data_IF_109936056090
#
_entry.id   IF_109936056090
#
_cell.length_a   1.000
_cell.length_b   1.000
_cell.length_c   1.000
_cell.angle_alpha   90.00
_cell.angle_beta   90.00
_cell.angle_gamma   90.00
#
_symmetry.space_group_name_H-M   'P 1'
#
loop_
_entity.id
_entity.type
_entity.pdbx_description
1 polymer ?
#
# COMPACT_ATOMS: atom_id res chain seq x y z
N UNK A 1 -65.05 23.92 -0.41
CA UNK A 1 -63.39 23.28 -0.68
C UNK A 1 -63.11 22.81 0.52
N UNK A 2 -63.14 21.87 0.26
CA UNK A 2 -62.87 20.66 1.42
C UNK A 2 -61.29 20.97 1.86
N UNK A 3 -60.98 20.86 2.89
CA UNK A 3 -59.37 20.47 3.79
C UNK A 3 -59.05 19.10 3.71
N UNK A 4 -58.48 18.62 3.25
CA UNK A 4 -58.26 16.99 3.34
C UNK A 4 -56.38 17.37 3.99
N UNK A 5 -56.93 16.72 5.32
CA UNK A 5 -55.95 16.43 6.48
C UNK A 5 -55.05 15.39 6.11
N UNK A 6 -54.36 15.10 6.27
CA UNK A 6 -53.22 13.71 5.96
C UNK A 6 -52.78 13.19 7.24
N UNK A 7 -53.09 11.40 7.68
CA UNK A 7 -52.80 11.01 9.05
C UNK A 7 -51.65 10.41 9.14
N UNK A 8 -51.10 10.71 10.54
CA UNK A 8 -50.77 9.54 11.09
C UNK A 8 -49.77 8.77 10.74
N UNK A 9 -48.46 9.21 11.37
CA UNK A 9 -47.25 8.43 11.50
C UNK A 9 -47.29 7.06 12.69
N UNK A 10 -47.11 6.23 12.28
CA UNK A 10 -47.01 5.04 13.30
C UNK A 10 -46.50 3.75 12.69
N UNK A 11 -44.87 3.97 13.31
CA UNK A 11 -43.85 3.14 13.24
C UNK A 11 -43.45 2.58 14.36
N UNK A 12 -43.60 1.70 15.12
CA UNK A 12 -43.13 0.71 15.78
C UNK A 12 -41.84 0.95 16.67
N UNK A 13 -41.90 1.12 18.06
CA UNK A 13 -40.96 0.98 19.22
C UNK A 13 -41.02 -0.57 19.30
N UNK A 14 -40.39 -1.43 19.24
CA UNK A 14 -40.19 -2.89 19.32
C UNK A 14 -38.86 -2.92 20.15
N UNK A 15 -39.08 -3.35 21.35
CA UNK A 15 -38.12 -3.50 22.04
C UNK A 15 -38.24 -5.17 22.75
N UNK A 16 -36.76 -5.52 23.02
CA UNK A 16 -36.48 -7.03 24.30
C UNK A 16 -36.06 -8.07 23.02
N UNK A 17 -34.85 -8.54 23.05
CA UNK A 17 -34.18 -9.75 23.13
C UNK A 17 -32.95 -9.92 23.07
N UNK A 18 -32.01 -9.98 23.86
CA UNK A 18 -31.56 -10.71 24.78
C UNK A 18 -31.10 -11.95 23.97
N UNK A 19 -30.02 -12.39 23.68
CA UNK A 19 -29.49 -13.96 23.50
C UNK A 19 -28.01 -13.69 23.72
N UNK A 20 -27.49 -14.39 24.67
CA UNK A 20 -26.05 -14.76 24.77
C UNK A 20 -25.50 -15.14 23.45
N UNK A 21 -24.11 -14.73 22.97
CA UNK A 21 -23.58 -15.16 21.93
C UNK A 21 -21.96 -15.32 22.38
N UNK A 22 -21.69 -16.17 23.26
CA UNK A 22 -20.46 -17.12 23.54
C UNK A 22 -20.09 -17.91 21.98
N UNK A 23 -19.31 -16.85 21.58
CA UNK A 23 -18.88 -18.19 20.41
C UNK A 23 -17.42 -17.36 20.25
N UNK A 24 -16.14 -18.27 21.29
CA UNK A 24 -15.30 -19.33 20.91
C UNK A 24 -14.02 -18.65 20.11
N UNK A 25 -13.11 -18.16 20.79
CA UNK A 25 -11.58 -18.53 19.97
C UNK A 25 -11.56 -19.60 19.12
N UNK A 26 -11.41 -19.73 18.02
CA UNK A 26 -10.58 -21.36 17.62
C UNK A 26 -9.76 -20.57 16.44
N UNK A 27 -8.60 -20.71 17.43
CA UNK A 27 -7.01 -20.78 16.38
C UNK A 27 -7.14 -21.12 14.95
N UNK A 28 -7.39 -20.99 14.17
CA UNK A 28 -6.91 -20.59 12.58
C UNK A 28 -4.94 -20.96 12.63
N UNK A 29 -4.09 -21.99 12.89
CA UNK A 29 -3.60 -22.04 12.53
C UNK A 29 -3.43 -22.70 11.01
N UNK A 30 -2.54 -21.74 10.40
CA UNK A 30 -1.52 -22.25 9.26
C UNK A 30 -1.97 -23.26 8.31
N UNK A 31 -2.51 -23.16 6.94
CA UNK A 31 -2.57 -23.70 5.95
C UNK A 31 -2.10 -23.30 4.92
N UNK A 32 -0.84 -23.44 4.56
CA UNK A 32 0.05 -22.51 3.63
C UNK A 32 -0.07 -24.03 2.33
N UNK A 33 -1.35 -23.73 1.46
CA UNK A 33 -0.67 -24.09 0.03
C UNK A 33 -1.29 -23.71 -1.40
N UNK A 34 -0.37 -23.19 -1.80
CA UNK A 34 -0.14 -23.14 -2.98
C UNK A 34 -1.47 -22.13 -4.09
N UNK A 35 -0.03 -21.24 -4.17
CA UNK A 35 -0.45 -20.12 -5.34
C UNK A 35 0.53 -20.03 -6.12
N UNK A 36 1.54 -20.85 -7.03
CA UNK A 36 2.66 -20.21 -7.40
C UNK A 36 1.57 -19.93 -8.94
N UNK A 37 1.08 -18.56 -9.37
CA UNK A 37 1.00 -18.01 -10.89
C UNK A 37 1.81 -17.34 -10.46
N UNK A 38 2.82 -17.43 -11.39
CA UNK A 38 3.49 -16.01 -11.58
C UNK A 38 2.60 -14.61 -12.55
N UNK A 39 2.80 -13.31 -12.34
CA UNK A 39 3.03 -12.35 -13.11
C UNK A 39 3.88 -11.51 -12.79
N UNK A 40 5.37 -11.89 -13.65
CA UNK A 40 6.29 -10.98 -13.10
C UNK A 40 5.96 -9.24 -14.03
N UNK A 41 4.90 -8.63 -13.07
CA UNK A 41 5.28 -7.10 -13.70
C UNK A 41 6.61 -6.58 -13.15
N UNK A 42 7.36 -6.70 -14.11
CA UNK A 42 8.25 -5.81 -14.08
C UNK A 42 8.28 -3.95 -14.02
N UNK A 43 7.84 -3.89 -12.22
CA UNK A 43 7.51 -2.32 -12.10
C UNK A 43 9.07 -1.97 -12.23
N UNK A 44 9.14 -0.56 -13.32
CA UNK A 44 10.26 0.13 -13.57
C UNK A 44 10.24 0.74 -12.34
N UNK A 45 10.67 0.74 -11.15
CA UNK A 45 11.09 1.86 -10.63
C UNK A 45 12.14 2.84 -10.50
N UNK A 46 11.05 4.08 -10.84
CA UNK A 46 11.32 5.61 -11.04
C UNK A 46 12.82 5.87 -10.06
N UNK A 47 14.15 5.53 -10.07
CA UNK A 47 14.95 6.78 -9.77
C UNK A 47 14.26 7.64 -8.65
N UNK A 48 13.96 6.71 -6.93
CA UNK A 48 14.31 7.55 -6.15
C UNK A 48 15.44 8.02 -5.52
N UNK A 49 15.72 8.98 -6.00
CA UNK A 49 16.61 9.80 -5.49
C UNK A 49 17.31 9.82 -3.79
N UNK A 50 17.33 8.71 -3.27
CA UNK A 50 17.45 8.92 -2.00
C UNK A 50 18.79 9.41 -1.58
N UNK A 51 18.79 11.11 -1.38
CA UNK A 51 19.90 11.49 -0.74
C UNK A 51 19.51 10.74 0.71
N UNK A 52 20.76 9.98 1.02
CA UNK A 52 20.89 9.56 2.17
C UNK A 52 21.58 10.68 3.34
N UNK A 53 21.16 10.96 3.91
CA UNK A 53 21.91 12.08 5.23
C UNK A 53 23.01 11.53 5.72
N UNK A 54 23.71 11.93 4.73
CA UNK A 54 25.12 12.10 5.20
C UNK A 54 25.15 11.57 6.86
N UNK A 55 25.68 10.11 7.28
CA UNK A 55 25.51 9.64 8.37
C UNK A 55 27.19 10.40 8.78
N UNK A 56 27.74 11.39 9.62
CA UNK A 56 28.03 12.28 9.92
C UNK A 56 29.21 10.98 10.08
N UNK A 57 30.78 10.91 9.45
CA UNK A 57 32.08 10.42 9.45
C UNK A 57 32.34 10.31 11.22
N UNK A 58 31.75 8.93 11.35
CA UNK A 58 32.54 8.20 12.69
C UNK A 58 33.86 8.42 12.95
N UNK A 59 34.07 9.88 14.31
CA UNK A 59 35.48 10.40 14.31
C UNK A 59 36.24 9.05 14.27
N UNK A 60 37.47 8.89 13.60
CA UNK A 60 38.05 8.38 13.70
C UNK A 60 38.80 9.18 15.15
N UNK A 61 38.78 8.05 16.51
CA UNK A 61 39.47 8.54 17.53
C UNK A 61 41.12 8.57 17.26
N UNK A 62 41.20 9.84 17.17
CA UNK A 62 42.36 10.04 17.26
C UNK A 62 43.50 9.59 18.53
N UNK A 63 43.45 8.29 18.38
CA UNK A 63 44.57 7.78 19.35
C UNK A 63 46.26 8.95 19.40
N UNK A 64 46.00 9.38 20.29
CA UNK A 64 46.99 10.49 20.65
C UNK A 64 48.55 9.50 20.50
N UNK A 65 49.50 9.94 20.08
CA UNK A 65 50.27 8.92 19.86
C UNK A 65 50.94 8.75 21.49
N UNK A 66 50.88 8.08 21.97
CA UNK A 66 51.40 7.66 23.35
C UNK A 66 52.75 7.86 22.89
N UNK A 67 54.07 9.46 23.43
CA UNK A 67 55.45 9.46 23.24
C UNK A 67 55.49 8.98 24.52
N UNK A 68 56.09 7.53 24.09
CA UNK A 68 57.30 6.14 25.06
C UNK A 68 58.40 7.04 25.46
N UNK A 69 58.88 8.59 24.92
CA UNK A 69 59.98 9.25 24.88
C UNK A 69 59.88 9.65 25.91
N UNK A 70 61.03 9.20 27.22
CA UNK A 70 61.68 10.19 28.27
C UNK A 70 61.04 9.76 29.46
N UNK A 71 60.30 8.29 29.64
CA UNK A 71 60.16 8.10 31.26
C UNK A 71 61.47 7.79 31.92
N UNK A 72 62.29 9.41 31.76
CA UNK A 72 63.47 9.34 32.79
C UNK A 72 63.02 8.94 34.26
N UNK A 73 62.95 7.48 34.69
CA UNK A 73 62.69 7.51 36.28
C UNK A 73 64.35 8.04 36.27
N UNK A 74 64.59 8.65 37.43
CA UNK A 74 65.44 9.43 37.88
C UNK A 74 65.88 8.51 39.24
N UNK A 75 66.40 7.58 39.05
CA UNK A 75 67.23 6.39 40.11
C UNK A 75 68.18 7.48 41.19
N UNK A 76 67.19 8.27 41.68
CA UNK A 76 67.73 8.55 42.97
C UNK A 76 67.96 7.56 43.98
N UNK A 77 69.37 7.83 44.49
CA UNK A 77 69.89 6.60 45.53
C UNK A 77 69.33 7.58 46.55
N UNK A 78 68.68 7.39 47.05
CA UNK A 78 67.85 7.71 48.59
C UNK A 78 67.74 6.16 49.21
N UNK A 79 67.81 6.38 50.14
CA UNK A 79 67.65 5.39 51.50
C UNK A 79 66.27 4.54 51.33
N UNK A 80 66.79 3.31 51.62
CA UNK A 80 66.23 2.30 51.00
C UNK A 80 64.24 2.35 51.74
N UNK A 81 64.32 3.32 52.38
CA UNK A 81 62.92 3.98 52.66
C UNK A 81 62.38 4.78 52.51
N UNK A 82 62.99 6.07 52.22
CA UNK A 82 62.12 6.82 51.04
C UNK A 82 61.97 6.79 49.71
N UNK A 83 62.73 5.83 49.14
CA UNK A 83 62.42 5.20 47.47
C UNK A 83 60.76 4.70 47.51
N UNK A 84 60.67 4.11 49.34
CA UNK A 84 59.44 3.26 48.77
C UNK A 84 58.05 3.96 49.35
N UNK A 85 58.45 5.23 49.79
CA UNK A 85 57.78 6.12 50.17
C UNK A 85 57.23 7.09 48.94
N UNK A 86 58.23 7.40 48.17
CA UNK A 86 57.90 7.89 46.75
C UNK A 86 57.14 7.08 45.98
N UNK A 87 57.27 5.84 45.52
CA UNK A 87 56.17 4.82 44.68
C UNK A 87 55.02 4.94 45.24
N UNK A 88 55.10 4.76 46.81
CA UNK A 88 53.68 5.33 47.28
C UNK A 88 53.10 6.13 47.17
N UNK A 89 53.98 7.41 46.95
CA UNK A 89 52.98 8.67 46.28
C UNK A 89 53.03 8.40 45.31
N UNK A 90 53.36 8.23 44.25
CA UNK A 90 53.08 8.30 42.50
C UNK A 90 51.69 7.10 42.51
N UNK A 91 51.58 6.50 43.44
CA UNK A 91 50.78 5.09 43.20
C UNK A 91 49.46 5.59 43.32
N UNK A 92 49.28 6.25 44.55
CA UNK A 92 48.12 7.09 45.03
C UNK A 92 47.23 7.95 43.96
N UNK A 93 48.69 8.75 43.37
CA UNK A 93 48.26 9.58 42.23
C UNK A 93 47.77 9.21 41.31
N UNK A 94 48.53 7.98 40.57
CA UNK A 94 47.57 7.26 39.32
C UNK A 94 46.79 6.86 39.75
N UNK A 95 46.15 6.78 41.03
CA UNK A 95 45.30 5.70 41.58
C UNK A 95 44.09 6.58 41.34
N UNK A 96 44.25 8.01 41.92
CA UNK A 96 43.37 9.22 41.90
C UNK A 96 42.98 9.62 40.30
N UNK A 97 44.22 9.56 40.12
CA UNK A 97 44.27 10.09 38.35
C UNK A 97 43.14 9.01 37.46
N UNK A 98 43.32 7.77 37.55
CA UNK A 98 42.40 6.70 37.08
C UNK A 98 40.61 6.61 37.75
N UNK A 99 40.69 6.81 38.60
CA UNK A 99 39.52 7.11 39.32
C UNK A 99 38.92 7.69 38.58
N UNK A 100 39.67 9.31 38.92
CA UNK A 100 38.63 10.36 37.64
C UNK A 100 38.39 10.31 36.60
N UNK A 101 39.23 9.79 36.08
CA UNK A 101 38.53 9.09 34.56
C UNK A 101 37.86 8.19 34.09
N UNK A 102 38.21 7.18 34.72
CA UNK A 102 36.92 5.96 34.82
C UNK A 102 35.60 6.75 35.16
N UNK A 103 35.32 8.12 36.23
CA UNK A 103 34.05 8.49 36.89
C UNK A 103 33.73 9.28 35.20
N UNK A 104 34.70 9.91 34.46
CA UNK A 104 34.66 10.98 34.18
C UNK A 104 33.48 10.20 32.55
N UNK A 105 34.51 9.02 31.99
CA UNK A 105 34.11 8.18 31.21
C UNK A 105 32.27 7.14 31.88
N UNK A 106 32.45 6.95 32.76
CA UNK A 106 31.27 6.78 32.93
C UNK A 106 29.97 7.70 32.90
N UNK A 107 30.38 8.47 33.14
CA UNK A 107 29.72 10.04 32.90
C UNK A 107 29.21 10.27 31.64
N UNK A 108 29.97 10.17 30.30
CA UNK A 108 29.73 10.13 29.28
C UNK A 108 29.01 8.87 28.26
N UNK A 109 29.25 7.85 29.35
CA UNK A 109 28.66 6.84 28.56
C UNK A 109 27.09 6.83 28.90
N UNK A 110 27.18 7.27 30.56
CA UNK A 110 25.57 7.69 31.05
C UNK A 110 24.52 8.68 29.80
N UNK A 111 25.24 9.68 29.41
CA UNK A 111 24.37 10.67 28.85
C UNK A 111 24.88 10.20 27.35
N UNK A 112 25.21 9.51 26.57
CA UNK A 112 25.11 8.83 25.76
C UNK A 112 23.90 8.01 25.09
N UNK A 113 23.72 6.64 26.31
CA UNK A 113 23.03 5.73 26.35
C UNK A 113 21.25 6.44 26.91
N UNK A 114 21.38 7.80 27.29
CA UNK A 114 20.08 8.66 27.51
C UNK A 114 20.27 9.34 26.19
N UNK A 115 20.50 9.79 25.54
CA UNK A 115 20.77 10.34 24.32
C UNK A 115 19.91 9.20 23.34
N UNK A 116 20.63 8.18 23.04
CA UNK A 116 20.27 6.85 22.63
C UNK A 116 18.99 6.43 22.35
N UNK A 117 18.59 6.33 23.81
CA UNK A 117 17.12 5.95 24.67
C UNK A 117 16.28 7.12 24.30
N UNK A 118 16.17 8.73 24.20
CA UNK A 118 15.38 9.34 23.27
C UNK A 118 15.35 9.54 22.22
N UNK A 119 16.52 9.10 21.31
CA UNK A 119 16.51 8.84 19.65
C UNK A 119 15.50 7.57 19.33
N UNK A 120 15.68 6.57 20.26
CA UNK A 120 14.91 5.25 19.97
C UNK A 120 13.39 5.77 20.06
N UNK A 121 13.03 6.27 21.54
CA UNK A 121 11.73 6.68 21.71
C UNK A 121 11.10 7.64 20.61
N UNK A 122 11.53 8.40 20.22
CA UNK A 122 10.98 9.31 19.29
C UNK A 122 11.15 8.50 17.58
N UNK A 123 11.68 7.59 17.00
CA UNK A 123 11.87 6.88 15.81
C UNK A 123 11.11 5.31 16.40
N UNK A 124 10.54 4.88 17.48
CA UNK A 124 8.85 3.74 17.92
C UNK A 124 8.15 4.78 17.36
N UNK A 125 7.90 6.03 17.86
CA UNK A 125 6.71 6.98 17.74
C UNK A 125 6.26 7.27 16.25
N UNK A 126 7.43 7.34 15.79
CA UNK A 126 7.35 7.59 13.69
C UNK A 126 6.92 6.75 13.15
N UNK A 127 7.82 5.28 13.37
CA UNK A 127 7.59 3.98 13.15
C UNK A 127 6.06 3.77 13.45
N UNK A 128 5.33 3.79 14.18
CA UNK A 128 3.54 3.61 14.46
C UNK A 128 2.69 4.68 14.20
N UNK A 129 3.64 5.79 13.80
CA UNK A 129 3.03 6.53 12.85
C UNK A 129 2.52 6.37 11.31
N UNK A 130 3.67 5.70 10.99
CA UNK A 130 4.12 5.08 9.42
C UNK A 130 3.38 3.83 9.44
N UNK A 131 3.36 3.67 10.28
CA UNK A 131 2.68 1.80 10.24
C UNK A 131 1.02 1.66 9.81
N UNK A 132 0.88 3.13 11.03
CA UNK A 132 -0.92 3.64 10.78
C UNK A 132 -1.46 4.42 9.58
N UNK A 133 -0.55 5.13 9.43
CA UNK A 133 -0.93 5.33 7.46
C UNK A 133 -0.80 4.57 6.63
N UNK A 134 -0.05 3.57 6.59
CA UNK A 134 -0.08 2.39 5.77
C UNK A 134 -1.15 1.71 5.76
N UNK A 135 -1.63 0.97 6.73
CA UNK A 135 -2.45 0.44 7.27
C UNK A 135 -3.91 0.82 6.75
N UNK A 136 -4.21 2.67 6.77
CA UNK A 136 -5.55 3.36 6.63
C UNK A 136 -5.58 3.43 5.14
N UNK A 137 -4.09 3.56 4.00
CA UNK A 137 -4.28 3.68 2.77
C UNK A 137 -3.95 1.89 2.42
N UNK A 138 -4.15 0.77 2.91
CA UNK A 138 -4.47 -0.34 2.26
C UNK A 138 -5.89 -0.54 2.82
N UNK A 139 -6.55 -0.03 3.58
CA UNK A 139 -7.83 -0.21 3.80
C UNK A 139 -8.60 0.51 2.62
N UNK A 140 -8.06 1.95 2.05
CA UNK A 140 -8.87 2.69 1.14
C UNK A 140 -8.37 2.09 -0.05
N UNK A 141 -7.32 1.48 -0.28
CA UNK A 141 -7.08 0.93 -1.77
C UNK A 141 -8.07 -0.47 -1.95
N UNK A 142 -8.44 -1.22 -0.84
CA UNK A 142 -9.39 -2.20 -1.21
C UNK A 142 -10.67 -1.50 -0.99
N UNK A 143 -11.42 -0.64 -0.90
CA UNK A 143 -12.51 0.15 -0.46
C UNK A 143 -12.61 0.72 -1.90
N UNK A 144 -11.56 1.19 -2.19
CA UNK A 144 -11.43 1.72 -3.79
C UNK A 144 -11.44 0.83 -5.34
N UNK A 145 -10.61 -0.37 -5.25
CA UNK A 145 -11.03 -1.51 -5.47
C UNK A 145 -12.90 -2.15 -5.30
N UNK A 146 -13.19 -2.31 -4.89
CA UNK A 146 -14.73 -2.60 -4.51
C UNK A 146 -15.28 -2.35 -5.34
N UNK A 147 -15.18 -0.31 -4.88
CA UNK A 147 -16.03 0.28 -6.12
C UNK A 147 -15.82 0.48 -7.36
N UNK A 148 -14.73 0.54 -7.72
CA UNK A 148 -13.99 -0.21 -8.93
C UNK A 148 -14.93 -1.31 -9.90
N UNK A 149 -15.08 -2.43 -9.10
CA UNK A 149 -15.58 -3.71 -9.81
C UNK A 149 -16.66 -3.63 -9.73
N UNK A 150 -17.56 -2.93 -9.06
CA UNK A 150 -18.74 -2.50 -9.12
C UNK A 150 -19.16 -1.83 -10.24
N UNK A 151 -18.38 -0.92 -10.26
CA UNK A 151 -18.67 0.08 -11.29
C UNK A 151 -18.42 -0.57 -12.58
N UNK A 152 -17.36 -1.33 -12.64
CA UNK A 152 -17.33 -2.29 -14.16
C UNK A 152 -18.68 -2.97 -14.05
N UNK A 153 -19.05 -4.19 -13.17
CA UNK A 153 -20.35 -4.43 -13.37
C UNK A 153 -21.83 -3.91 -14.08
N UNK A 154 -21.78 -2.41 -13.10
CA UNK A 154 -22.74 -1.88 -13.92
C UNK A 154 -22.69 -1.14 -15.17
N UNK A 155 -21.50 -0.67 -15.48
CA UNK A 155 -21.03 -0.51 -16.83
C UNK A 155 -21.61 -1.60 -18.12
N UNK A 156 -20.68 -2.60 -17.45
CA UNK A 156 -21.55 -3.79 -18.24
C UNK A 156 -22.58 -4.36 -18.26
N UNK A 157 -23.42 -3.78 -17.37
CA UNK A 157 -24.85 -4.38 -17.84
C UNK A 157 -25.11 -3.60 -18.80
N UNK A 158 -25.32 -2.08 -18.35
CA UNK A 158 -25.23 -0.73 -19.27
C UNK A 158 -25.19 -1.02 -20.47
N UNK A 159 -23.94 -2.01 -21.41
CA UNK A 159 -23.45 -1.67 -22.35
C UNK A 159 -25.16 -2.93 -23.32
N UNK A 160 -24.93 -3.83 -21.86
CA UNK A 160 -25.69 -5.38 -22.33
C UNK A 160 -27.11 -4.59 -22.79
N UNK A 161 -27.60 -3.75 -22.01
CA UNK A 161 -29.00 -3.31 -22.20
C UNK A 161 -28.90 -2.41 -23.23
N UNK A 162 -28.02 -1.89 -23.50
CA UNK A 162 -27.72 -0.96 -24.69
C UNK A 162 -27.90 -1.70 -25.93
N UNK A 163 -27.46 -2.98 -25.42
CA UNK A 163 -27.20 -3.93 -26.92
C UNK A 163 -28.39 -4.85 -27.29
N UNK A 164 -29.22 -5.08 -25.84
CA UNK A 164 -30.26 -5.97 -26.31
C UNK A 164 -30.98 -6.18 -27.71
N UNK A 165 -31.31 -4.75 -27.58
CA UNK A 165 -32.17 -4.44 -28.96
C UNK A 165 -31.53 -4.45 -30.25
N UNK A 166 -30.24 -4.57 -30.55
CA UNK A 166 -29.39 -4.18 -31.33
C UNK A 166 -29.19 -5.74 -32.36
N UNK A 167 -29.71 -5.82 -33.29
CA UNK A 167 -29.76 -6.96 -34.44
C UNK A 167 -29.15 -6.97 -35.36
N UNK A 168 -27.78 -8.20 -35.50
CA UNK A 168 -26.57 -8.04 -36.48
C UNK A 168 -26.80 -8.83 -37.25
N UNK A 169 -27.17 -8.30 -38.57
CA UNK A 169 -27.28 -9.42 -40.05
C UNK A 169 -26.23 -9.06 -40.95
N UNK A 170 -25.52 -10.62 -41.10
CA UNK A 170 -24.61 -10.87 -41.52
C UNK A 170 -24.94 -11.60 -42.91
N UNK A 171 -24.28 -11.96 -43.67
CA UNK A 171 -24.08 -12.07 -45.15
C UNK A 171 -25.00 -11.93 -46.24
N UNK A 172 -25.23 -10.78 -46.36
CA UNK A 172 -26.01 -9.70 -46.88
C UNK A 172 -25.01 -9.24 -47.78
N UNK A 173 -24.88 -9.60 -49.11
CA UNK A 173 -24.51 -8.82 -50.40
C UNK A 173 -24.57 -7.25 -50.59
N UNK A 174 -23.13 -7.03 -50.89
CA UNK A 174 -22.93 -5.26 -51.11
C UNK A 174 -23.85 -5.32 -52.54
N UNK A 175 -24.47 -5.07 -52.75
CA UNK A 175 -25.23 -4.52 -53.93
C UNK A 175 -25.13 -2.62 -54.03
N UNK A 176 -24.70 -2.54 -55.37
CA UNK A 176 -24.37 -0.71 -55.36
C UNK A 176 -25.08 0.00 -55.75
N UNK A 177 -26.59 -0.50 -55.60
CA UNK A 177 -27.61 0.37 -56.05
C UNK A 177 -29.17 -0.42 -54.75
N UNK A 178 -28.92 -0.31 -53.70
CA UNK A 178 -29.39 -0.86 -52.91
C UNK A 178 -30.05 0.41 -51.85
N UNK A 179 -31.30 0.49 -52.35
CA UNK A 179 -31.88 1.79 -51.09
C UNK A 179 -31.68 1.96 -49.89
N UNK A 180 -32.55 2.92 -48.81
CA UNK A 180 -32.59 2.59 -47.95
C UNK A 180 -32.62 1.68 -47.28
N UNK A 181 -31.32 1.45 -46.17
CA UNK A 181 -30.92 0.12 -45.39
C UNK A 181 -32.08 -0.36 -44.54
N UNK A 182 -33.06 0.42 -44.42
CA UNK A 182 -34.17 0.00 -43.61
C UNK A 182 -35.54 -0.96 -44.16
N UNK A 183 -35.50 -0.33 -45.93
CA UNK A 183 -36.27 -1.26 -46.66
C UNK A 183 -35.64 -2.65 -46.79
N UNK A 184 -34.09 -3.06 -47.32
CA UNK A 184 -33.81 -4.34 -47.06
C UNK A 184 -34.41 -5.37 -45.61
N UNK A 185 -34.41 -4.05 -44.82
CA UNK A 185 -34.04 -5.15 -43.38
C UNK A 185 -35.78 -5.07 -43.38
N UNK A 186 -36.79 -4.54 -44.05
CA UNK A 186 -38.22 -5.04 -43.99
C UNK A 186 -38.10 -6.16 -45.14
N UNK A 187 -37.49 -5.98 -46.05
CA UNK A 187 -37.56 -7.56 -47.25
C UNK A 187 -36.82 -8.84 -46.34
N UNK A 188 -36.14 -8.48 -46.02
CA UNK A 188 -35.53 -9.94 -45.30
C UNK A 188 -36.19 -10.60 -43.75
N UNK A 189 -36.78 -9.81 -43.57
CA UNK A 189 -37.28 -9.89 -42.08
C UNK A 189 -39.43 -10.36 -42.71
N UNK A 190 -39.36 -9.76 -43.49
CA UNK A 190 -40.89 -10.11 -44.13
C UNK A 190 -41.43 -11.46 -44.11
N UNK A 191 -40.55 -12.28 -45.09
CA UNK A 191 -41.01 -13.88 -44.95
C UNK A 191 -40.58 -14.56 -43.59
N UNK A 192 -39.66 -14.15 -42.70
CA UNK A 192 -39.19 -14.73 -41.95
C UNK A 192 -40.35 -13.97 -40.70
N UNK A 193 -41.21 -13.47 -40.58
CA UNK A 193 -42.55 -12.95 -39.48
C UNK A 193 -43.55 -12.92 -39.88
N UNK A 194 -44.26 -13.90 -40.81
CA UNK A 194 -45.33 -13.39 -41.55
C UNK A 194 -46.92 -13.19 -40.39
N UNK A 195 -46.93 -13.52 -39.25
CA UNK A 195 -47.47 -13.30 -38.17
C UNK A 195 -47.31 -11.80 -37.88
N UNK A 196 -46.82 -11.25 -37.70
CA UNK A 196 -46.45 -9.56 -37.33
C UNK A 196 -46.18 -8.96 -38.29
N UNK A 197 -47.34 -7.73 -38.13
CA UNK A 197 -47.57 -6.98 -39.43
C UNK A 197 -46.77 -5.86 -39.63
N UNK A 198 -46.48 -5.57 -40.79
CA UNK A 198 -45.09 -4.17 -40.57
C UNK A 198 -45.87 -2.87 -40.50
N UNK A 199 -47.18 -2.36 -39.72
CA UNK A 199 -46.86 -1.52 -38.86
C UNK A 199 -47.14 -1.56 -38.03
N UNK A 200 -46.44 -2.83 -37.18
CA UNK A 200 -45.90 -2.72 -35.53
C UNK A 200 -44.56 -3.19 -35.74
N UNK A 201 -43.16 -2.95 -37.32
CA UNK A 201 -42.16 -2.66 -36.80
C UNK A 201 -41.51 -1.34 -36.70
N UNK A 202 -41.13 -1.21 -35.59
CA UNK A 202 -40.50 0.02 -35.09
C UNK A 202 -39.06 -0.19 -35.15
N UNK A 203 -38.28 0.75 -36.48
CA UNK A 203 -37.05 0.31 -36.76
C UNK A 203 -36.08 1.95 -36.48
N UNK A 204 -35.68 1.78 -35.15
CA UNK A 204 -34.86 3.13 -34.97
C UNK A 204 -34.52 3.94 -36.11
N UNK A 205 -32.99 2.69 -36.17
CA UNK A 205 -31.50 3.01 -36.98
C UNK A 205 -31.26 1.67 -37.21
N UNK A 206 -31.01 1.96 -38.41
CA UNK A 206 -30.40 0.81 -39.44
C UNK A 206 -29.30 1.42 -40.02
N UNK A 207 -28.29 0.76 -39.97
CA UNK A 207 -27.25 1.04 -41.10
C UNK A 207 -25.85 0.00 -41.11
N UNK A 208 -25.31 -0.08 -42.05
CA UNK A 208 -24.03 -0.73 -42.34
C UNK A 208 -22.51 -0.39 -41.41
N UNK A 209 -22.34 -1.29 -40.67
CA UNK A 209 -21.31 -1.57 -40.03
C UNK A 209 -20.12 -0.87 -40.85
N UNK A 210 -19.76 0.27 -41.11
CA UNK A 210 -18.76 1.09 -41.20
C UNK A 210 -17.35 0.37 -40.92
N UNK A 211 -17.08 -0.73 -41.32
CA UNK A 211 -15.60 -1.76 -40.77
C UNK A 211 -15.58 -2.33 -41.80
N UNK A 212 -14.60 -2.32 -42.55
CA UNK A 212 -14.40 -3.41 -43.81
C UNK A 212 -14.17 -4.59 -43.43
N UNK A 213 -14.77 -5.54 -44.36
CA UNK A 213 -14.71 -7.01 -44.39
C UNK A 213 -13.18 -7.50 -43.70
N UNK A 214 -12.74 -7.88 -42.26
CA UNK A 214 -11.78 -8.16 -41.35
C UNK A 214 -11.82 -9.73 -42.41
N UNK A 215 -11.19 -9.97 -43.45
CA UNK A 215 -10.69 -11.45 -44.31
C UNK A 215 -10.94 -12.37 -42.89
N UNK A 216 -11.64 -13.52 -43.48
CA UNK A 216 -11.57 -14.37 -42.26
C UNK A 216 -10.69 -15.21 -41.92
N UNK A 217 -9.21 -14.51 -42.48
CA UNK A 217 -8.06 -14.99 -41.69
C UNK A 217 -7.58 -14.38 -40.87
N UNK A 218 -7.81 -13.08 -40.13
CA UNK A 218 -7.62 -11.61 -39.29
C UNK A 218 -8.49 -12.26 -37.69
N UNK A 219 -9.33 -13.11 -37.89
CA UNK A 219 -10.21 -13.24 -36.10
C UNK A 219 -9.01 -13.93 -35.37
N UNK A 220 -8.68 -13.61 -34.21
CA UNK A 220 -8.02 -14.12 -33.34
C UNK A 220 -9.23 -15.60 -32.61
#
# INVERSE_FOLDING_TARGET
MKTLQNPQNERASGAANSTDMVNNCQDTTNSLEGRKNGDSHEIQSDHLDQTHPDLGEGGSGKMLPIDTANISIPIMRTSGLDGIQCILAQMKEDRIFLAGEIERNAKEIRLEIQAIGNRTAALEVRVEAVAKAHNDLLIQSSEWGTRLDALEVAFEDLINRSRRNNIKIRGIPETRDEGPVQNLVLEIFRPLLPDIPEPRWEIDRAHRLSGGLRRNDERP
#
